data_IF_741811546055
#
_entry.id   IF_741811546055
#
_cell.length_a   1.000
_cell.length_b   1.000
_cell.length_c   1.000
_cell.angle_alpha   90.00
_cell.angle_beta   90.00
_cell.angle_gamma   90.00
#
_symmetry.space_group_name_H-M   'P 1'
#
loop_
_entity.id
_entity.type
_entity.pdbx_description
1 polymer ?
#
# COMPACT_ATOMS: atom_id res chain seq x y z
N UNK A 1 39.58 -9.38 6.94
CA UNK A 1 38.91 -8.89 6.04
C UNK A 1 39.71 -9.36 4.79
N UNK A 2 39.54 -10.70 3.86
CA UNK A 2 39.72 -10.96 2.54
C UNK A 2 39.60 -9.90 1.40
N UNK A 3 39.99 -10.04 0.06
CA UNK A 3 39.76 -9.25 -0.50
C UNK A 3 38.48 -9.33 -1.30
N UNK A 4 37.85 -10.75 -1.42
CA UNK A 4 36.18 -10.94 -1.65
C UNK A 4 35.12 -10.77 -0.74
N UNK A 5 35.43 -10.83 0.49
CA UNK A 5 35.00 -10.09 1.68
C UNK A 5 34.48 -8.59 1.52
N UNK A 6 36.12 -7.70 1.19
CA UNK A 6 35.39 -6.16 0.68
C UNK A 6 35.22 -6.41 -0.50
N UNK A 7 35.09 -6.80 -1.78
CA UNK A 7 34.24 -6.72 -3.07
C UNK A 7 32.47 -7.05 -2.73
N UNK A 8 32.74 -8.30 -1.39
CA UNK A 8 30.78 -7.97 -1.41
C UNK A 8 30.27 -7.02 -0.78
N UNK A 9 31.18 -6.59 0.74
CA UNK A 9 30.68 -5.55 1.11
C UNK A 9 30.16 -4.26 0.04
N UNK A 10 31.73 -3.96 -0.72
CA UNK A 10 31.08 -3.12 -1.50
C UNK A 10 30.32 -2.99 -2.25
N UNK A 11 29.60 -4.12 -2.71
CA UNK A 11 28.54 -4.46 -3.79
C UNK A 11 27.15 -4.20 -2.99
N UNK A 12 27.21 -4.16 -1.40
CA UNK A 12 26.06 -4.23 -0.97
C UNK A 12 25.83 -2.93 -0.65
N UNK A 13 26.87 -2.20 -0.56
CA UNK A 13 26.86 -0.71 -0.09
C UNK A 13 26.38 -0.13 -1.20
N UNK A 14 27.32 -0.49 -3.03
CA UNK A 14 26.68 0.01 -3.52
C UNK A 14 24.96 -0.15 -4.22
N UNK A 15 24.61 -0.88 -3.76
CA UNK A 15 22.90 -1.60 -4.14
C UNK A 15 22.56 -0.47 -3.07
N UNK A 16 22.85 -0.21 -1.72
CA UNK A 16 21.95 0.31 -0.86
C UNK A 16 22.09 2.04 -0.97
N UNK A 17 23.33 2.32 -1.54
CA UNK A 17 23.77 3.67 -2.64
C UNK A 17 22.58 4.03 -3.53
N UNK A 18 22.57 3.28 -4.73
CA UNK A 18 21.31 3.36 -5.56
C UNK A 18 20.00 3.54 -5.18
N UNK A 19 19.52 2.53 -3.93
CA UNK A 19 18.17 2.47 -3.05
C UNK A 19 17.95 3.73 -2.49
N UNK A 20 18.91 4.03 -2.20
CA UNK A 20 19.09 5.59 -1.45
C UNK A 20 19.14 6.83 -2.89
N UNK A 21 19.34 7.03 -3.38
CA UNK A 21 19.62 7.46 -4.06
C UNK A 21 18.24 7.80 -5.63
N UNK A 22 17.60 6.34 -5.44
CA UNK A 22 16.73 6.81 -6.19
C UNK A 22 15.08 6.95 -5.22
N UNK A 23 15.12 6.91 -4.01
CA UNK A 23 14.46 7.50 -2.88
C UNK A 23 14.68 8.98 -2.98
N UNK A 24 15.73 9.58 -3.14
CA UNK A 24 16.05 11.22 -3.43
C UNK A 24 15.64 11.67 -4.27
N UNK A 25 16.12 10.93 -5.56
CA UNK A 25 15.26 11.62 -6.99
C UNK A 25 13.42 11.67 -6.71
N UNK A 26 13.17 10.22 -6.61
CA UNK A 26 11.67 10.48 -6.09
C UNK A 26 10.80 11.95 -5.11
N UNK A 27 11.54 11.72 -4.25
CA UNK A 27 11.59 13.01 -3.57
C UNK A 27 11.93 14.48 -3.77
N UNK A 28 12.99 14.43 -4.39
CA UNK A 28 13.28 15.81 -5.66
C UNK A 28 12.21 16.00 -6.08
N UNK A 29 11.56 15.49 -7.10
CA UNK A 29 10.85 15.80 -8.29
C UNK A 29 9.09 15.64 -7.86
N UNK A 30 9.34 15.05 -6.92
CA UNK A 30 7.36 14.89 -6.17
C UNK A 30 7.64 16.00 -4.73
N UNK A 31 8.38 16.17 -4.11
CA UNK A 31 8.37 17.14 -2.86
C UNK A 31 8.15 16.19 -1.89
N UNK A 32 8.12 17.29 -0.72
CA UNK A 32 6.84 16.25 0.57
C UNK A 32 5.43 16.10 0.33
N UNK A 33 5.36 16.69 -0.77
CA UNK A 33 3.56 16.37 -1.34
C UNK A 33 3.88 15.06 -1.83
N UNK A 34 4.22 13.87 -1.75
CA UNK A 34 3.93 12.84 -1.96
C UNK A 34 2.75 12.24 -1.13
N UNK A 35 2.05 11.75 -2.05
CA UNK A 35 0.34 11.36 -1.55
C UNK A 35 1.46 9.91 -2.77
N UNK A 36 1.81 9.34 -2.03
CA UNK A 36 1.34 7.91 -2.99
C UNK A 36 0.28 7.31 -3.29
N UNK A 37 -0.26 7.97 -4.13
CA UNK A 37 -1.14 6.92 -5.06
C UNK A 37 -0.66 5.72 -5.77
N UNK A 38 -0.31 4.81 -4.46
CA UNK A 38 0.19 3.22 -5.65
C UNK A 38 -0.77 2.73 -5.83
N UNK A 39 -0.99 2.76 -7.51
CA UNK A 39 -1.92 1.91 -8.53
C UNK A 39 -1.17 0.53 -8.33
N UNK A 40 -1.79 -0.62 -7.36
CA UNK A 40 -1.20 -1.70 -7.48
C UNK A 40 -1.44 -2.11 -9.05
N UNK A 41 -2.96 -2.19 -9.35
CA UNK A 41 -3.06 -3.37 -10.52
C UNK A 41 -4.52 -2.41 -11.14
N UNK A 42 -3.92 -2.95 -12.42
CA UNK A 42 -5.11 -2.74 -13.19
C UNK A 42 -5.87 -3.72 -14.20
N UNK A 43 -6.83 -4.55 -14.38
CA UNK A 43 -7.62 -5.61 -14.77
C UNK A 43 -8.91 -5.23 -15.58
N UNK A 44 -8.79 -5.31 -17.26
CA UNK A 44 -9.94 -4.95 -17.26
C UNK A 44 -10.85 -3.81 -16.86
N UNK A 45 -11.97 -3.72 -16.06
CA UNK A 45 -12.89 -2.68 -15.45
C UNK A 45 -12.41 -2.58 -13.94
N UNK A 46 -11.24 -3.63 -13.43
CA UNK A 46 -11.11 -3.56 -12.22
C UNK A 46 -9.33 -2.56 -11.77
N UNK A 47 -10.02 -1.78 -11.12
CA UNK A 47 -8.68 -0.70 -10.35
C UNK A 47 -8.73 -0.57 -9.28
N UNK A 48 -7.15 -1.33 -8.66
CA UNK A 48 -6.94 -1.52 -6.87
C UNK A 48 -5.63 -0.33 -6.76
N UNK A 49 -6.01 0.80 -5.54
CA UNK A 49 -5.07 1.43 -5.38
C UNK A 49 -4.98 1.40 -3.79
N UNK A 50 -3.99 1.45 -3.75
CA UNK A 50 -3.59 2.01 -1.92
C UNK A 50 -2.59 3.64 -2.24
N UNK A 51 -3.48 4.16 -1.20
CA UNK A 51 -3.39 5.89 -0.88
C UNK A 51 -3.20 5.84 0.43
N UNK A 52 -2.08 7.20 0.33
CA UNK A 52 -2.20 8.07 1.75
C UNK A 52 -3.18 9.01 2.02
N UNK A 53 -4.01 8.57 2.67
CA UNK A 53 -5.16 9.33 3.44
C UNK A 53 -4.27 10.87 3.13
N UNK A 54 -5.18 11.73 2.29
CA UNK A 54 -5.03 13.12 2.58
C UNK A 54 -5.92 14.14 3.54
N UNK A 55 -6.70 13.00 4.38
CA UNK A 55 -7.27 13.85 5.55
C UNK A 55 -7.49 12.86 6.50
N UNK A 56 -7.77 13.37 7.59
CA UNK A 56 -7.31 12.14 8.94
C UNK A 56 -8.98 11.61 9.29
N UNK A 57 -8.27 10.34 8.96
CA UNK A 57 -9.23 9.15 8.92
C UNK A 57 -9.77 8.24 10.28
N UNK A 58 -10.58 7.99 11.12
CA UNK A 58 -10.90 7.16 12.02
C UNK A 58 -10.01 6.14 12.35
N UNK A 59 -10.02 5.58 11.12
CA UNK A 59 -9.47 3.90 10.86
C UNK A 59 -8.92 3.01 9.31
N UNK A 60 -8.73 2.29 9.08
CA UNK A 60 -7.95 2.06 8.37
C UNK A 60 -9.53 1.23 7.71
N UNK A 61 -9.80 1.27 6.42
CA UNK A 61 -11.01 0.78 5.85
C UNK A 61 -10.76 0.87 4.29
N UNK A 62 -11.51 0.07 3.59
CA UNK A 62 -11.02 -0.41 2.15
C UNK A 62 -12.57 0.63 1.92
N UNK A 63 -12.60 1.25 0.11
CA UNK A 63 -13.13 1.92 -0.52
C UNK A 63 -13.32 0.93 -1.91
N UNK A 64 -14.41 0.84 -2.09
CA UNK A 64 -15.13 -0.22 -2.84
C UNK A 64 -16.51 0.63 -3.73
N UNK A 65 -16.06 1.54 -5.35
CA UNK A 65 -16.38 2.52 -5.64
C UNK A 65 -17.09 1.72 -7.22
N UNK A 66 -18.49 1.74 -7.75
CA UNK A 66 -18.69 0.87 -8.76
C UNK A 66 -19.14 2.85 -9.90
N UNK A 67 -18.87 2.17 -11.05
CA UNK A 67 -18.85 3.20 -12.12
C UNK A 67 -20.67 3.55 -11.59
N UNK A 68 -21.62 3.14 -11.47
CA UNK A 68 -23.11 2.86 -11.85
C UNK A 68 -23.95 2.96 -10.00
N UNK A 69 -23.00 2.70 -8.72
CA UNK A 69 -23.55 2.72 -7.64
C UNK A 69 -22.48 3.65 -6.34
N UNK A 70 -23.44 3.77 -5.40
CA UNK A 70 -22.95 4.36 -3.84
C UNK A 70 -21.16 3.21 -3.48
N UNK A 71 -20.49 4.30 -3.16
CA UNK A 71 -19.32 3.69 -2.81
C UNK A 71 -19.59 3.03 -1.26
N UNK A 72 -18.89 2.37 -0.93
CA UNK A 72 -18.80 0.99 -0.30
C UNK A 72 -17.42 1.39 0.68
N UNK A 73 -18.00 1.82 2.05
CA UNK A 73 -16.18 1.74 3.54
C UNK A 73 -16.53 0.73 3.71
N UNK A 74 -15.26 -0.36 4.07
CA UNK A 74 -15.90 -1.49 4.74
C UNK A 74 -14.31 -1.16 5.86
N UNK A 75 -14.47 -1.61 7.35
CA UNK A 75 -13.24 -1.33 8.27
C UNK A 75 -11.92 -2.02 7.63
N UNK A 76 -10.75 -2.05 7.81
CA UNK A 76 -9.77 -3.30 8.03
C UNK A 76 -9.96 -3.74 9.17
N UNK A 77 -10.14 -3.16 10.43
CA UNK A 77 -9.78 -3.89 11.58
C UNK A 77 -10.84 -4.92 11.90
N UNK A 78 -12.37 -5.05 11.37
CA UNK A 78 -13.50 -5.85 11.84
C UNK A 78 -14.39 -6.44 10.34
N UNK A 79 -14.21 -5.94 9.03
CA UNK A 79 -14.67 -6.06 8.47
C UNK A 79 -16.22 -5.32 8.46
N UNK A 80 -16.43 -4.43 9.26
CA UNK A 80 -18.08 -4.43 9.29
C UNK A 80 -17.91 -3.49 7.79
N UNK A 81 -19.56 -3.01 7.98
CA UNK A 81 -19.64 -1.80 6.89
C UNK A 81 -19.87 -0.49 7.69
N UNK A 82 -18.94 0.72 6.99
CA UNK A 82 -19.04 1.95 7.56
C UNK A 82 -19.97 3.02 7.09
N UNK A 83 -20.22 2.60 5.91
CA UNK A 83 -20.80 3.59 5.06
C UNK A 83 -21.43 2.75 3.35
N UNK A 84 -22.64 3.31 2.86
CA UNK A 84 -23.06 2.63 2.13
C UNK A 84 -23.58 0.81 2.17
N UNK A 85 -23.73 0.80 0.79
CA UNK A 85 -24.33 -0.98 0.57
C UNK A 85 -23.66 -1.66 0.09
N UNK A 86 -23.36 -2.91 0.56
CA UNK A 86 -23.00 -4.33 -0.44
C UNK A 86 -23.76 -5.32 -0.21
N UNK A 87 -23.71 -5.72 -0.79
CA UNK A 87 -24.54 -7.72 -1.36
C UNK A 87 -23.76 -8.45 -0.47
N UNK A 88 -24.28 -9.59 -0.30
CA UNK A 88 -23.94 -10.49 0.81
C UNK A 88 -23.04 -11.62 -0.23
N UNK A 89 -23.42 -11.83 -1.39
CA UNK A 89 -22.70 -12.20 -1.94
C UNK A 89 -21.20 -11.86 -2.63
N UNK A 90 -21.10 -10.58 -2.83
CA UNK A 90 -19.48 -9.35 -3.30
C UNK A 90 -19.17 -9.63 -1.88
N UNK A 91 -19.76 -9.41 -0.89
CA UNK A 91 -18.97 -9.26 0.43
C UNK A 91 -18.36 -10.35 0.36
N UNK A 92 -19.25 -11.49 0.84
CA UNK A 92 -18.74 -12.85 1.41
C UNK A 92 -17.25 -12.89 0.17
N UNK A 93 -17.34 -13.22 -0.86
CA UNK A 93 -16.09 -13.18 -1.91
C UNK A 93 -15.27 -12.67 -1.60
N UNK A 94 -15.71 -11.16 -1.35
CA UNK A 94 -13.90 -9.93 -1.26
C UNK A 94 -13.60 -10.53 0.14
N UNK A 95 -14.38 -10.79 1.31
CA UNK A 95 -13.71 -10.73 2.78
C UNK A 95 -12.93 -11.96 2.41
N UNK A 96 -13.33 -13.23 1.66
CA UNK A 96 -12.62 -14.71 1.61
C UNK A 96 -10.44 -14.32 1.41
N UNK A 97 -10.46 -13.22 0.70
CA UNK A 97 -9.54 -12.50 0.00
C UNK A 97 -9.02 -11.43 0.72
N UNK A 98 -9.53 -11.08 1.26
CA UNK A 98 -8.94 -9.91 2.28
C UNK A 98 -8.64 -10.04 3.61
N UNK A 99 -9.38 -11.10 4.39
CA UNK A 99 -9.42 -11.60 5.72
C UNK A 99 -8.20 -12.24 5.85
N UNK A 100 -7.10 -13.02 5.02
CA UNK A 100 -6.21 -13.64 5.28
C UNK A 100 -5.21 -12.23 4.90
N UNK A 101 -5.36 -11.01 4.77
CA UNK A 101 -3.88 -10.38 4.10
C UNK A 101 -4.35 -9.01 5.64
N UNK A 102 -5.09 -9.32 6.18
CA UNK A 102 -5.89 -8.21 7.36
C UNK A 102 -4.44 -7.68 7.85
N UNK A 103 -3.63 -8.36 8.39
CA UNK A 103 -2.43 -7.83 8.97
C UNK A 103 -1.05 -7.12 8.55
N UNK A 104 -0.96 -7.58 6.79
CA UNK A 104 -0.39 -7.09 5.87
C UNK A 104 -0.83 -5.53 5.55
N UNK A 105 -2.36 -5.57 5.28
CA UNK A 105 -2.96 -4.74 4.56
C UNK A 105 -2.49 -3.13 5.95
N UNK A 106 -2.80 -3.59 7.48
CA UNK A 106 -2.62 -2.85 8.68
C UNK A 106 -1.03 -2.07 8.43
N UNK A 107 -0.68 -3.06 8.09
CA UNK A 107 0.70 -2.56 8.14
C UNK A 107 1.30 -1.75 7.27
N UNK A 108 0.44 -1.70 6.49
CA UNK A 108 1.10 -0.81 4.68
C UNK A 108 0.08 0.77 5.14
N UNK A 109 -1.01 0.37 6.14
CA UNK A 109 -1.87 1.50 6.57
C UNK A 109 -1.04 2.21 7.40
N UNK A 110 -0.23 1.70 8.23
CA UNK A 110 0.86 2.56 9.57
C UNK A 110 1.44 3.01 8.77
N UNK A 111 2.27 2.49 8.10
CA UNK A 111 3.65 2.62 7.31
C UNK A 111 3.19 4.32 6.62
N UNK A 112 2.05 4.18 5.81
CA UNK A 112 2.03 5.57 4.71
C UNK A 112 1.09 6.26 5.71
N UNK A 113 0.02 6.09 6.87
CA UNK A 113 -0.24 7.14 7.07
C UNK A 113 -0.25 7.73 8.82
N UNK A 114 0.39 6.62 9.48
CA UNK A 114 0.87 7.26 10.65
C UNK A 114 2.55 7.72 10.78
N UNK A 115 3.43 6.56 9.90
CA UNK A 115 4.85 7.33 9.89
C UNK A 115 4.84 8.01 8.68
N UNK A 116 4.59 8.07 7.63
CA UNK A 116 4.66 8.86 6.87
C UNK A 116 6.33 8.17 5.96
N UNK A 117 6.01 7.00 6.28
CA UNK A 117 6.94 6.03 5.52
C UNK A 117 6.77 5.47 3.85
N UNK A 118 6.56 6.31 2.64
CA UNK A 118 5.94 5.44 1.66
C UNK A 118 6.55 4.45 0.79
N UNK A 119 8.08 4.86 0.81
CA UNK A 119 9.36 3.90 0.41
C UNK A 119 9.08 2.73 0.99
N UNK A 120 8.58 2.23 2.36
CA UNK A 120 8.33 1.43 2.95
C UNK A 120 7.45 0.89 2.55
N UNK A 121 6.46 1.27 2.65
CA UNK A 121 5.31 0.99 2.07
C UNK A 121 5.33 0.16 1.21
N UNK A 122 5.53 0.94 -0.41
CA UNK A 122 5.95 0.72 -1.47
C UNK A 122 6.54 -0.81 -1.43
N UNK A 123 7.37 -1.26 -0.90
CA UNK A 123 8.19 -2.24 -0.47
C UNK A 123 7.07 -3.39 -0.10
N UNK A 124 6.46 -3.21 1.09
CA UNK A 124 5.26 -4.44 1.55
C UNK A 124 4.37 -4.40 0.62
N UNK A 125 3.92 -3.77 -0.10
CA UNK A 125 2.83 -3.69 -1.11
C UNK A 125 3.73 -4.90 -1.94
N UNK A 126 5.14 -4.52 -2.95
CA UNK A 126 5.38 -5.30 -3.88
C UNK A 126 5.50 -7.19 -2.99
N UNK A 127 5.91 -7.24 -1.59
CA UNK A 127 5.39 -8.38 -0.76
C UNK A 127 4.43 -9.09 -0.73
N UNK A 128 3.08 -8.55 -1.25
CA UNK A 128 2.33 -8.90 -1.08
C UNK A 128 1.66 -10.45 -2.00
N UNK A 129 2.93 -10.46 -3.33
CA UNK A 129 2.86 -11.96 -3.77
C UNK A 129 1.46 -11.91 -4.33
N UNK A 130 0.43 -10.70 -5.01
CA UNK A 130 -0.22 -10.34 -5.57
C UNK A 130 -0.02 -10.45 -7.29
#
# INVERSE_FOLDING_TARGET
>A
MSVEDFLLELCEEIYRGEERAQAERKRELFGNQFVPELLLMRKDKVRVEIRKENVSHNMPHIHITHSDKIDVSISLNDFSVLAGNIDRKTKKYLLGLLVPKKDELNAIWVELNEKDESVGAEKMIQDLGL
#
